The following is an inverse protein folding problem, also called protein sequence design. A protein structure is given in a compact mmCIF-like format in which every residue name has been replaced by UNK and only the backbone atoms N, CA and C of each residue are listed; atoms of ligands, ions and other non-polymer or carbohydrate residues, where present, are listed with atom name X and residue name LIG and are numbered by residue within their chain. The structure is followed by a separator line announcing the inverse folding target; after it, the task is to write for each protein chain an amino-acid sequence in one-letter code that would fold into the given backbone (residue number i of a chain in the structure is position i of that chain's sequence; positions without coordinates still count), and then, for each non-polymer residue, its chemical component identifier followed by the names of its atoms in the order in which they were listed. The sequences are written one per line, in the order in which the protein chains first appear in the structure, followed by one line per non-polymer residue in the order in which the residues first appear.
data_IF_832694254687
#
_entry.id   IF_832694254687
#
_cell.length_a   1.000
_cell.length_b   1.000
_cell.length_c   1.000
_cell.angle_alpha   90.00
_cell.angle_beta   90.00
_cell.angle_gamma   90.00
#
_symmetry.space_group_name_H-M   'P 1'
#
loop_
_entity.id
_entity.type
_entity.pdbx_description
1 polymer ?
#
# COMPACT_ATOMS: atom_id res chain seq x y z
N UNK A 1 16.14 -16.05 -49.36
CA UNK A 1 15.99 -16.40 -47.92
C UNK A 1 16.25 -15.80 -46.57
N UNK A 2 17.04 -14.21 -46.87
CA UNK A 2 17.02 -13.23 -45.64
C UNK A 2 16.22 -12.31 -45.54
N UNK A 3 15.04 -12.28 -46.21
CA UNK A 3 14.23 -11.00 -45.57
C UNK A 3 13.20 -11.17 -44.42
N UNK A 4 13.05 -12.31 -43.82
CA UNK A 4 12.11 -12.95 -43.35
C UNK A 4 12.53 -12.54 -41.89
N UNK A 5 14.02 -13.30 -41.59
CA UNK A 5 14.58 -13.06 -40.09
C UNK A 5 14.63 -11.73 -39.83
N UNK A 6 14.96 -10.75 -40.83
CA UNK A 6 15.22 -8.98 -40.19
C UNK A 6 13.59 -8.83 -40.34
N UNK A 7 12.77 -9.11 -40.25
CA UNK A 7 11.38 -8.23 -39.85
C UNK A 7 10.71 -9.26 -38.45
N UNK A 8 11.27 -10.40 -38.08
CA UNK A 8 11.07 -10.75 -36.65
C UNK A 8 11.51 -9.88 -35.83
N UNK A 9 13.14 -10.03 -36.16
CA UNK A 9 14.00 -9.54 -35.06
C UNK A 9 13.70 -7.56 -34.80
N UNK A 10 13.03 -7.38 -35.78
CA UNK A 10 12.49 -5.96 -35.73
C UNK A 10 11.24 -5.52 -34.48
N UNK A 11 10.44 -6.64 -34.56
CA UNK A 11 9.45 -6.74 -33.93
C UNK A 11 9.77 -7.36 -32.05
N UNK A 12 10.57 -7.75 -32.04
CA UNK A 12 11.30 -8.10 -30.97
C UNK A 12 12.11 -7.26 -30.29
N UNK A 13 12.73 -6.91 -30.36
CA UNK A 13 13.54 -5.55 -29.60
C UNK A 13 12.70 -4.44 -29.60
N UNK A 14 11.51 -4.09 -30.55
CA UNK A 14 10.25 -3.05 -29.96
C UNK A 14 9.72 -3.29 -28.81
N UNK A 15 9.33 -4.51 -29.00
CA UNK A 15 8.61 -5.28 -27.94
C UNK A 15 9.24 -5.32 -26.09
N UNK A 16 10.43 -5.61 -26.47
CA UNK A 16 11.29 -5.66 -25.09
C UNK A 16 11.62 -4.21 -25.11
N UNK A 17 11.90 -2.64 -26.01
CA UNK A 17 11.96 -1.72 -25.33
C UNK A 17 10.84 -1.07 -24.75
N UNK A 18 9.44 -1.46 -25.34
CA UNK A 18 8.45 -1.38 -24.82
C UNK A 18 8.04 -1.95 -23.19
N UNK A 19 8.75 -3.13 -22.94
CA UNK A 19 8.46 -3.70 -21.77
C UNK A 19 9.63 -3.12 -20.82
N UNK A 20 10.99 -2.40 -21.38
CA UNK A 20 11.79 -1.79 -20.62
C UNK A 20 11.58 -0.76 -20.09
N UNK A 21 10.61 0.22 -20.76
CA UNK A 21 9.90 1.42 -20.77
C UNK A 21 9.01 1.45 -19.58
N UNK A 22 8.08 0.71 -19.82
CA UNK A 22 7.16 0.09 -18.45
C UNK A 22 7.54 -0.63 -17.26
N UNK A 23 8.39 -1.42 -17.38
CA UNK A 23 8.96 -1.25 -15.73
C UNK A 23 9.98 -0.62 -15.64
N UNK A 24 10.73 0.26 -15.96
CA UNK A 24 11.22 1.01 -15.60
C UNK A 24 10.29 2.84 -14.89
N UNK A 25 9.71 3.04 -15.54
CA UNK A 25 8.71 4.06 -15.88
C UNK A 25 7.84 3.69 -14.01
N UNK A 26 7.37 2.53 -14.30
CA UNK A 26 6.71 2.31 -12.84
C UNK A 26 7.19 1.54 -11.84
N UNK A 27 8.59 1.36 -11.62
CA UNK A 27 9.88 0.99 -10.69
C UNK A 27 9.77 2.97 -10.53
N UNK A 28 10.31 3.93 -10.94
CA UNK A 28 10.43 5.37 -11.09
C UNK A 28 8.90 6.08 -10.30
N UNK A 29 7.82 5.46 -10.81
CA UNK A 29 6.60 5.68 -9.81
C UNK A 29 6.53 5.48 -8.47
N UNK A 30 6.69 4.30 -8.17
CA UNK A 30 6.99 3.83 -6.75
C UNK A 30 7.97 4.28 -6.37
N UNK A 31 9.32 4.77 -6.68
CA UNK A 31 10.19 5.21 -6.25
C UNK A 31 9.67 7.03 -5.28
N UNK A 32 9.28 7.78 -6.57
CA UNK A 32 8.69 9.24 -6.22
C UNK A 32 7.49 8.94 -5.33
N UNK A 33 6.95 8.28 -5.35
CA UNK A 33 5.71 8.19 -4.47
C UNK A 33 5.83 7.93 -2.64
N UNK A 34 7.07 6.83 -2.71
CA UNK A 34 7.21 6.26 -1.16
C UNK A 34 8.87 7.02 -1.16
N UNK A 35 9.25 7.92 -1.92
CA UNK A 35 10.78 8.21 -2.02
C UNK A 35 11.36 8.10 -0.21
N UNK A 36 11.05 9.39 0.66
CA UNK A 36 10.98 10.03 1.73
C UNK A 36 11.35 8.71 2.53
N UNK A 37 9.91 7.45 3.02
CA UNK A 37 10.15 6.20 3.37
C UNK A 37 11.39 5.42 3.14
N UNK A 38 10.93 5.22 1.62
CA UNK A 38 12.01 4.48 1.17
C UNK A 38 13.48 4.31 1.35
N UNK A 39 14.26 6.11 1.03
CA UNK A 39 15.08 6.53 1.36
C UNK A 39 15.63 6.63 2.79
N UNK A 40 15.13 7.97 3.84
CA UNK A 40 15.09 8.27 5.10
C UNK A 40 14.56 7.44 6.02
N UNK A 41 13.64 6.18 6.09
CA UNK A 41 12.44 5.61 6.57
C UNK A 41 11.98 6.54 7.33
N UNK A 42 11.65 7.95 7.05
CA UNK A 42 10.62 9.04 7.71
C UNK A 42 9.61 8.82 7.05
N UNK A 43 8.81 8.23 8.51
CA UNK A 43 7.19 8.53 8.51
C UNK A 43 6.61 9.81 8.83
N UNK A 44 4.93 9.72 8.76
CA UNK A 44 4.66 10.74 9.29
C UNK A 44 3.77 10.26 10.73
N UNK A 45 4.18 11.37 12.01
CA UNK A 45 3.54 10.84 13.34
C UNK A 45 2.10 10.80 13.08
N UNK A 46 0.93 10.50 12.79
CA UNK A 46 -0.34 10.56 12.52
C UNK A 46 -1.04 11.45 13.79
N UNK A 47 -1.04 11.15 14.94
CA UNK A 47 -1.50 11.39 16.25
C UNK A 47 -1.36 12.82 15.95
N UNK A 48 -0.28 14.01 15.47
CA UNK A 48 -0.45 15.47 15.68
C UNK A 48 -1.24 15.71 14.25
N UNK A 49 -1.45 15.17 13.98
CA UNK A 49 -2.52 15.58 12.68
C UNK A 49 -4.15 15.09 13.01
N UNK A 50 -4.23 13.87 14.02
CA UNK A 50 -5.83 13.89 14.74
C UNK A 50 -5.82 14.31 15.68
N UNK A 51 -5.04 15.31 16.37
CA UNK A 51 -5.73 16.18 17.40
C UNK A 51 -6.14 17.53 17.05
N UNK A 52 -5.89 17.72 15.62
CA UNK A 52 -6.55 19.02 14.78
C UNK A 52 -7.76 18.93 13.97
N UNK A 53 -8.28 17.93 14.33
CA UNK A 53 -9.39 17.62 13.59
C UNK A 53 -10.01 18.22 12.31
N UNK A 54 -9.24 18.85 11.83
CA UNK A 54 -9.13 19.02 10.40
C UNK A 54 -8.77 17.93 9.76
N UNK A 55 -9.92 17.77 8.74
CA UNK A 55 -9.68 16.20 7.45
C UNK A 55 -8.83 17.06 6.51
N UNK A 56 -8.81 18.05 6.49
CA UNK A 56 -7.72 18.40 4.88
C UNK A 56 -6.67 18.27 5.01
N UNK A 57 -6.08 18.22 6.56
CA UNK A 57 -4.64 18.70 6.70
C UNK A 57 -3.54 16.94 6.81
N UNK A 58 -4.73 15.87 6.82
CA UNK A 58 -4.23 14.42 6.90
C UNK A 58 -3.02 13.60 5.83
N UNK A 59 -2.23 13.43 6.66
CA UNK A 59 -1.50 12.57 5.75
C UNK A 59 -1.45 11.56 4.40
N UNK A 60 -2.67 11.83 3.53
CA UNK A 60 -3.38 10.49 2.90
C UNK A 60 -2.44 9.88 2.00
N UNK A 61 -2.54 8.86 1.83
CA UNK A 61 -1.14 7.73 1.04
C UNK A 61 0.03 7.84 1.70
N UNK A 62 0.26 8.98 2.66
CA UNK A 62 1.82 9.02 3.18
C UNK A 62 1.81 7.39 4.05
N UNK A 63 2.91 7.20 4.35
CA UNK A 63 3.32 5.81 5.26
C UNK A 63 3.55 7.42 7.08
N UNK A 64 2.62 6.62 8.28
CA UNK A 64 2.64 7.33 8.84
C UNK A 64 3.21 6.23 9.96
N UNK A 65 3.47 6.64 11.13
CA UNK A 65 3.11 6.03 12.43
C UNK A 65 1.99 6.28 13.53
N UNK A 66 1.93 5.35 14.29
CA UNK A 66 0.60 5.90 15.23
C UNK A 66 1.23 4.70 16.03
N UNK A 67 0.63 4.89 17.47
CA UNK A 67 0.84 4.24 18.53
C UNK A 67 -0.34 3.72 19.71
N UNK A 68 -0.80 2.29 18.87
CA UNK A 68 -1.49 2.22 19.74
C UNK A 68 -1.71 1.80 20.96
N UNK A 69 -2.72 2.24 22.18
CA UNK A 69 -3.22 1.88 23.30
C UNK A 69 -3.55 0.78 23.53
N UNK A 70 -4.63 0.54 22.67
CA UNK A 70 -5.26 -0.58 22.76
C UNK A 70 -6.41 -1.11 21.30
N UNK A 71 -6.47 -2.38 20.86
CA UNK A 71 -6.69 -2.76 19.87
C UNK A 71 -8.13 -3.52 20.82
N UNK A 72 -9.71 -3.19 19.72
CA UNK A 72 -10.95 -4.08 20.03
C UNK A 72 -10.56 -4.92 19.35
N UNK A 73 -11.98 -5.82 19.02
CA UNK A 73 -12.09 -6.70 18.66
C UNK A 73 -12.42 -6.75 17.04
N UNK A 74 -11.78 -7.43 16.06
CA UNK A 74 -12.34 -7.61 14.70
C UNK A 74 -13.62 -7.39 14.61
N UNK A 75 -14.32 -6.54 13.46
CA UNK A 75 -15.25 -6.18 13.54
C UNK A 75 -15.43 -6.54 11.73
N UNK A 76 -14.77 -6.47 10.81
CA UNK A 76 -15.43 -7.52 9.53
C UNK A 76 -13.95 -7.33 8.83
N UNK A 77 -14.06 -8.37 7.96
CA UNK A 77 -13.10 -8.95 7.30
C UNK A 77 -13.67 -8.56 5.37
N UNK A 78 -12.55 -8.53 5.00
CA UNK A 78 -12.55 -8.83 3.44
C UNK A 78 -11.81 -9.53 2.72
N UNK A 79 -11.96 -10.56 1.58
CA UNK A 79 -11.84 -11.55 1.13
C UNK A 79 -11.80 -11.47 -0.39
N UNK A 80 -10.37 -11.40 -1.19
CA UNK A 80 -10.03 -11.29 -2.16
C UNK A 80 -9.54 -11.97 -2.83
N UNK A 81 -10.17 -12.53 -3.76
CA UNK A 81 -9.78 -14.10 -4.23
C UNK A 81 -8.64 -14.15 -5.60
N UNK A 82 -7.74 -14.18 -5.78
CA UNK A 82 -7.15 -13.98 -7.03
C UNK A 82 -7.27 -15.97 -7.76
N UNK A 83 -6.74 -15.70 -8.79
CA UNK A 83 -6.48 -17.11 -9.53
C UNK A 83 -5.83 -17.90 -8.95
N UNK A 84 -4.79 -17.70 -7.76
CA UNK A 84 -4.03 -18.58 -7.29
C UNK A 84 -3.67 -18.37 -5.32
N UNK A 85 -3.99 -17.11 -5.32
CA UNK A 85 -4.13 -16.60 -3.81
C UNK A 85 -5.47 -16.18 -3.37
N UNK A 86 -5.61 -16.62 -1.96
CA UNK A 86 -6.72 -15.97 -1.14
C UNK A 86 -6.32 -14.57 -0.40
N UNK A 87 -6.52 -13.56 -0.28
CA UNK A 87 -6.26 -12.64 0.39
C UNK A 87 -6.91 -12.28 1.49
N UNK A 88 -6.90 -12.48 2.99
CA UNK A 88 -8.20 -12.30 3.93
C UNK A 88 -7.46 -10.64 4.03
N UNK A 89 -7.96 -9.39 4.20
CA UNK A 89 -7.87 -7.79 5.11
C UNK A 89 -9.09 -7.98 5.99
N UNK A 90 -8.38 -7.99 7.28
CA UNK A 90 -9.14 -7.86 8.54
C UNK A 90 -8.99 -6.02 9.26
N UNK A 91 -9.83 -6.23 9.58
CA UNK A 91 -10.50 -4.62 10.03
C UNK A 91 -10.51 -4.94 11.78
N UNK A 92 -9.75 -3.74 12.10
CA UNK A 92 -9.42 -3.47 13.56
C UNK A 92 -9.98 -1.98 14.06
N UNK A 93 -10.30 -1.63 14.90
CA UNK A 93 -10.75 -0.38 15.90
C UNK A 93 -9.74 -0.54 16.90
N UNK A 94 -8.68 0.32 16.63
CA UNK A 94 -7.76 0.61 17.56
C UNK A 94 -7.61 2.18 17.70
N UNK A 95 -7.22 2.34 19.61
CA UNK A 95 -7.55 3.81 20.44
C UNK A 95 -6.22 3.64 20.73
N UNK A 96 -5.38 5.31 20.43
CA UNK A 96 -4.28 5.83 20.37
C UNK A 96 -3.64 6.41 21.91
N UNK A 97 -2.26 6.55 21.69
CA UNK A 97 -2.10 6.95 23.12
C UNK A 97 -2.82 8.15 23.24
N UNK A 98 -3.14 9.53 22.30
CA UNK A 98 -3.30 10.60 22.30
C UNK A 98 -5.12 10.26 23.02
N UNK A 99 -5.42 9.28 22.66
CA UNK A 99 -7.05 8.76 23.02
C UNK A 99 -7.92 9.16 22.00
N UNK A 100 -7.31 9.32 20.69
CA UNK A 100 -8.37 8.64 19.29
C UNK A 100 -8.69 7.78 19.34
N UNK A 101 -8.95 7.59 17.82
CA UNK A 101 -9.92 6.05 17.71
C UNK A 101 -9.78 5.91 16.21
N UNK A 102 -9.54 5.14 15.42
CA UNK A 102 -8.75 4.67 14.22
C UNK A 102 -9.52 3.38 13.76
N UNK A 103 -9.03 3.17 12.43
CA UNK A 103 -9.43 1.63 11.50
C UNK A 103 -7.74 1.62 11.32
N UNK A 104 -7.72 0.11 11.87
CA UNK A 104 -6.35 -0.70 11.10
C UNK A 104 -7.32 -1.57 10.12
N UNK A 105 -6.03 -1.89 9.49
CA UNK A 105 -6.58 -3.18 8.59
C UNK A 105 -5.05 -3.56 8.62
N UNK A 106 -5.49 -5.10 8.38
CA UNK A 106 -4.02 -5.93 8.54
C UNK A 106 -4.23 -7.48 7.91
N UNK A 107 -3.28 -8.35 7.16
CA UNK A 107 -3.73 -8.82 6.55
C UNK A 107 -3.73 -10.07 7.22
N UNK A 108 -3.34 -10.11 9.03
CA UNK A 108 -3.33 -10.95 9.66
C UNK A 108 -4.08 -10.86 11.24
N UNK A 109 -3.23 -11.20 12.16
CA UNK A 109 -3.71 -11.24 13.78
C UNK A 109 -3.66 -9.36 14.10
N UNK A 110 -4.55 -9.42 15.24
CA UNK A 110 -5.25 -8.55 15.98
C UNK A 110 -3.53 -7.10 16.17
N UNK A 111 -3.92 -6.24 15.62
CA UNK A 111 -2.87 -5.09 15.89
C UNK A 111 -2.30 -5.11 17.72
N UNK A 112 -1.04 -5.97 18.25
CA UNK A 112 -0.51 -5.16 19.39
C UNK A 112 -0.09 -3.89 19.86
N UNK A 113 -0.45 -3.52 21.15
CA UNK A 113 -0.10 -2.35 20.90
C UNK A 113 1.43 -1.70 20.93
N UNK A 114 1.33 -0.45 20.93
CA UNK A 114 2.86 -0.47 20.83
C UNK A 114 3.03 0.70 19.58
N UNK A 115 3.94 1.15 18.89
CA UNK A 115 4.27 1.75 17.31
C UNK A 115 3.70 1.17 16.28
N UNK A 116 2.85 1.64 15.64
CA UNK A 116 2.74 0.91 13.74
C UNK A 116 3.19 1.78 12.68
N UNK A 117 3.42 1.13 11.86
CA UNK A 117 4.02 1.79 10.71
C UNK A 117 2.44 1.07 9.44
N UNK A 118 2.24 1.93 8.91
CA UNK A 118 0.91 1.94 7.98
C UNK A 118 0.76 3.05 6.77
N UNK A 119 0.28 2.68 5.79
CA UNK A 119 0.04 3.94 5.03
C UNK A 119 -1.61 4.33 5.10
N UNK A 120 -1.92 5.08 5.10
CA UNK A 120 -3.06 6.40 5.54
C UNK A 120 -4.26 6.29 3.94
N UNK A 121 -4.99 5.82 4.08
CA UNK A 121 -6.14 5.91 3.28
C UNK A 121 -7.58 6.07 3.38
N UNK A 122 -8.15 7.11 2.34
CA UNK A 122 -9.23 7.12 3.29
C UNK A 122 -10.59 6.12 3.05
N UNK A 123 -11.60 5.62 3.37
CA UNK A 123 -12.71 4.73 3.44
C UNK A 123 -13.40 4.96 2.53
N UNK A 124 -12.99 3.79 1.14
CA UNK A 124 -13.80 4.42 0.23
C UNK A 124 -15.02 3.28 -0.02
N UNK A 125 -14.53 2.03 0.39
CA UNK A 125 -15.75 0.64 0.16
C UNK A 125 -16.64 1.21 1.25
N UNK A 126 -18.24 1.27 0.62
CA UNK A 126 -19.31 1.17 1.35
C UNK A 126 -19.63 0.04 1.89
N UNK A 127 -19.35 -0.77 2.24
CA UNK A 127 -19.32 -1.84 2.95
C UNK A 127 -18.54 -1.91 4.01
N UNK A 128 -17.66 -1.77 3.96
CA UNK A 128 -16.37 -1.39 4.79
C UNK A 128 -17.10 0.06 5.97
N UNK A 129 -17.77 0.94 5.42
CA UNK A 129 -18.44 2.21 6.20
C UNK A 129 -19.11 1.60 6.69
N UNK A 130 -20.17 0.70 6.07
CA UNK A 130 -21.56 -0.02 6.70
C UNK A 130 -21.38 -0.19 7.73
N UNK A 131 -20.20 -1.16 7.50
CA UNK A 131 -20.13 -2.56 9.24
C UNK A 131 -19.31 -1.67 10.14
N UNK A 132 -18.72 -0.92 9.99
CA UNK A 132 -18.13 0.37 10.87
C UNK A 132 -18.69 1.11 11.55
N UNK A 133 -19.78 1.57 10.83
CA UNK A 133 -20.54 2.82 11.40
C UNK A 133 -21.90 2.04 12.85
N UNK A 134 -21.73 0.51 12.32
CA UNK A 134 -22.85 -0.52 12.95
C UNK A 134 -21.94 -0.82 14.24
N UNK A 135 -20.39 -1.14 13.67
CA UNK A 135 -19.95 -1.81 15.24
C UNK A 135 -19.92 -0.49 16.17
N UNK A 136 -19.34 0.81 15.70
CA UNK A 136 -18.97 1.95 16.12
C UNK A 136 -20.39 2.08 17.11
N UNK A 137 -21.73 2.11 16.43
CA UNK A 137 -22.73 2.16 17.68
C UNK A 137 -23.14 1.03 18.50
N UNK A 138 -22.62 0.28 18.58
CA UNK A 138 -22.53 -0.93 19.28
C UNK A 138 -21.55 -0.42 20.48
N UNK A 139 -20.65 -0.35 20.03
CA UNK A 139 -19.26 0.77 21.30
C UNK A 139 -19.87 1.71 21.79
N UNK A 140 -20.32 2.67 21.23
CA UNK A 140 -20.84 3.86 22.15
C UNK A 140 -22.19 3.45 22.90
N UNK A 141 -23.18 2.19 22.59
CA UNK A 141 -23.57 2.08 23.39
C UNK A 141 -23.47 0.80 24.69
N UNK A 142 -22.52 0.29 24.53
CA UNK A 142 -21.57 -0.56 25.53
C UNK A 142 -20.57 0.59 26.64
N UNK A 143 -20.72 1.93 26.12
CA UNK A 143 -20.52 2.62 26.85
C UNK A 143 -18.73 2.51 26.80
N UNK A 144 -18.19 2.05 25.84
CA UNK A 144 -16.56 1.78 25.54
C UNK A 144 -16.50 2.71 25.11
N UNK A 145 -17.04 3.56 23.79
CA UNK A 145 -16.33 4.64 23.26
C UNK A 145 -17.38 6.19 23.33
N UNK A 146 -16.70 7.19 23.42
CA UNK A 146 -17.59 7.97 23.61
C UNK A 146 -18.65 8.90 22.16
N UNK A 147 -19.85 9.50 22.35
CA UNK A 147 -20.32 9.42 21.33
C UNK A 147 -19.84 10.56 19.85
N UNK A 148 -18.36 11.06 20.57
CA UNK A 148 -18.12 11.98 19.21
C UNK A 148 -17.03 11.42 18.42
N UNK A 149 -16.91 10.30 18.57
CA UNK A 149 -15.88 9.27 17.86
C UNK A 149 -16.25 9.03 16.50
N UNK A 150 -15.70 9.62 15.63
CA UNK A 150 -16.03 9.64 13.87
C UNK A 150 -14.61 9.44 12.94
N UNK A 151 -14.34 7.86 12.53
CA UNK A 151 -13.28 7.71 11.87
C UNK A 151 -13.83 7.86 10.56
N UNK A 152 -12.79 8.26 9.69
CA UNK A 152 -12.85 8.51 8.35
C UNK A 152 -11.73 7.20 7.43
N UNK A 153 -10.59 7.37 8.25
CA UNK A 153 -9.58 6.72 7.46
C UNK A 153 -9.08 5.63 7.82
N UNK A 154 -8.11 4.72 6.98
CA UNK A 154 -8.04 3.41 7.71
C UNK A 154 -6.48 3.43 7.25
N UNK A 155 -5.68 2.69 8.62
CA UNK A 155 -4.39 2.56 8.10
C UNK A 155 -3.69 1.11 8.06
N UNK A 156 -3.36 0.73 6.31
CA UNK A 156 -2.72 -0.23 5.92
C UNK A 156 -1.61 -0.31 6.78
N UNK A 157 -1.66 -1.75 8.04
CA UNK A 157 -0.16 -2.02 8.07
C UNK A 157 0.79 -3.02 7.67
N UNK A 158 0.05 -3.60 6.69
CA UNK A 158 0.83 -4.48 6.08
C UNK A 158 2.02 -4.05 4.77
N UNK A 159 2.19 -2.50 5.21
CA UNK A 159 3.50 -1.61 4.81
C UNK A 159 5.05 -1.56 4.95
N UNK A 160 5.46 -2.59 4.74
CA UNK A 160 7.10 -3.14 4.85
C UNK A 160 7.88 -2.24 4.30
N UNK A 161 9.04 -1.65 5.12
CA UNK A 161 9.89 -0.83 3.98
C UNK A 161 10.50 -1.73 2.63
N UNK A 162 10.90 -3.15 3.50
CA UNK A 162 11.66 -3.74 2.54
C UNK A 162 10.76 -4.34 1.24
N UNK A 163 9.77 -4.51 1.34
CA UNK A 163 8.85 -5.14 0.35
C UNK A 163 8.42 -3.29 -0.51
N UNK A 164 8.59 -2.55 -0.03
CA UNK A 164 8.96 -1.34 -1.14
C UNK A 164 9.84 -1.43 -1.96
N UNK A 165 11.10 -1.43 -1.02
CA UNK A 165 12.82 -1.79 -1.64
C UNK A 165 12.75 -2.53 -2.56
N UNK A 166 11.96 -3.38 -2.20
CA UNK A 166 12.35 -5.02 -3.04
C UNK A 166 11.26 -4.70 -4.17
N UNK A 167 10.47 -4.66 -4.53
CA UNK A 167 9.63 -4.04 -5.73
C UNK A 167 9.97 -3.02 -6.59
N UNK A 168 10.99 -2.11 -6.16
CA UNK A 168 11.32 -1.27 -6.92
C UNK A 168 12.69 -2.04 -7.71
N UNK A 169 13.51 -2.60 -6.51
CA UNK A 169 14.62 -3.11 -6.95
C UNK A 169 14.48 -4.65 -8.23
N UNK A 170 13.19 -4.93 -8.23
CA UNK A 170 12.73 -5.92 -9.09
C UNK A 170 12.13 -5.46 -10.29
N UNK A 171 11.43 -4.47 -9.83
CA UNK A 171 11.04 -3.67 -11.55
C UNK A 171 11.94 -2.96 -12.18
N UNK A 172 13.20 -2.33 -11.76
CA UNK A 172 14.13 -1.61 -12.04
C UNK A 172 14.82 -2.68 -12.96
N UNK A 173 15.07 -3.89 -11.95
CA UNK A 173 16.50 -5.09 -12.48
C UNK A 173 15.39 -5.67 -13.42
N UNK A 174 14.20 -6.19 -13.99
CA UNK A 174 13.52 -6.42 -14.71
C UNK A 174 13.24 -5.84 -15.93
N UNK A 175 13.20 -4.33 -15.66
CA UNK A 175 13.21 -3.63 -17.12
C UNK A 175 14.88 -3.67 -17.74
N UNK A 176 15.79 -3.24 -16.69
CA UNK A 176 17.25 -2.92 -17.24
C UNK A 176 18.07 -4.47 -17.98
N UNK A 177 17.18 -5.62 -17.79
CA UNK A 177 17.27 -6.75 -18.49
C UNK A 177 16.65 -6.70 -19.74
N UNK A 178 15.16 -6.23 -19.07
CA UNK A 178 15.12 -6.39 -21.19
C UNK A 178 15.85 -5.04 -21.75
N UNK A 179 16.48 -4.29 -21.28
CA UNK A 179 16.46 -2.83 -21.95
C UNK A 179 18.09 -3.45 -22.71
N UNK A 180 18.75 -4.33 -21.74
CA UNK A 180 20.28 -5.10 -22.30
C UNK A 180 19.65 -6.43 -23.49
N UNK A 181 18.53 -7.01 -23.21
CA UNK A 181 18.25 -7.29 -24.21
C UNK A 181 17.99 -7.08 -25.44
N UNK A 182 17.05 -6.32 -25.93
CA UNK A 182 16.60 -5.51 -27.21
C UNK A 182 17.80 -4.79 -27.47
N UNK A 183 19.12 -4.09 -26.78
CA UNK A 183 20.38 -3.77 -27.53
C UNK A 183 21.13 -4.78 -28.34
N UNK A 184 21.33 -5.57 -27.27
CA UNK A 184 21.96 -7.22 -27.96
C UNK A 184 20.85 -7.88 -29.23
N UNK A 185 20.07 -7.68 -29.25
CA UNK A 185 19.32 -8.20 -30.24
C UNK A 185 19.51 -7.12 -31.52
N UNK A 186 19.05 -5.62 -30.69
CA UNK A 186 19.12 -4.53 -31.99
C UNK A 186 20.49 -4.95 -32.84
N UNK A 187 21.61 -4.76 -32.08
CA UNK A 187 23.18 -5.08 -32.17
C UNK A 187 23.42 -6.31 -33.38
N UNK A 188 23.02 -7.29 -32.91
CA UNK A 188 22.96 -8.90 -33.81
C UNK A 188 23.74 -9.41 -33.17
N UNK A 189 23.46 -8.96 -31.53
CA UNK A 189 24.76 -10.33 -30.82
C UNK A 189 24.13 -11.61 -30.25
N UNK A 190 22.98 -11.83 -30.58
CA UNK A 190 22.00 -12.55 -30.25
C UNK A 190 21.22 -12.98 -31.11
N UNK A 191 21.02 -14.02 -31.58
CA UNK A 191 19.72 -13.99 -32.85
C UNK A 191 18.64 -14.86 -32.04
#
# INVERSE_FOLDING_TARGET
MNRTNNAENRGSDVILMWLAVFFLGFGLILLFANFRYIVTGETVNLEEYLENESDDDLPLNKVCTANIEESYDRFYHTETHTRRHKYTTVYYLVKLTDGSVMLVASSGSNPSPGERVGKLKKILKYEVKKQYNDYLKYLQKEGVLSHHVKVRYVMLTDCSRDDNIFGICFLGGVGLICMILALLVRFKIIK
#
